data_IF_231127432309
#
_entry.id   IF_231127432309
#
_cell.length_a   1.000
_cell.length_b   1.000
_cell.length_c   1.000
_cell.angle_alpha   90.00
_cell.angle_beta   90.00
_cell.angle_gamma   90.00
#
_symmetry.space_group_name_H-M   'P 1'
#
loop_
_entity.id
_entity.type
_entity.pdbx_description
1 polymer ?
#
# COMPACT_ATOMS: atom_id res chain seq x y z
N UNK A 1 9.10 -9.21 6.09
CA UNK A 1 7.53 -8.99 6.31
C UNK A 1 6.29 -9.28 5.45
N UNK A 2 4.96 -9.69 5.95
CA UNK A 2 3.98 -9.49 5.15
C UNK A 2 3.35 -8.03 4.82
N UNK A 3 3.25 -7.72 3.65
CA UNK A 3 2.43 -6.74 3.51
C UNK A 3 1.05 -6.55 2.51
N UNK A 4 0.83 -5.82 2.64
CA UNK A 4 -0.90 -5.84 2.41
C UNK A 4 -1.26 -4.58 1.51
N UNK A 5 -1.92 -4.30 -0.26
CA UNK A 5 -3.05 -3.72 -0.24
C UNK A 5 -3.93 -3.98 -1.10
N UNK A 6 -4.83 -3.07 -0.33
CA UNK A 6 -6.39 -2.93 -1.05
C UNK A 6 -6.57 -2.42 -1.74
N UNK A 7 -6.98 -3.04 -3.01
CA UNK A 7 -7.87 -2.32 -4.30
C UNK A 7 -9.18 -3.06 -4.90
N UNK A 8 -9.90 -2.64 -5.86
CA UNK A 8 -10.74 -3.02 -6.76
C UNK A 8 -10.31 -3.85 -7.58
N UNK A 9 -8.87 -3.64 -7.85
CA UNK A 9 -7.90 -4.51 -8.88
C UNK A 9 -7.26 -5.69 -8.48
N UNK A 10 -6.87 -6.99 -8.67
CA UNK A 10 -5.74 -7.68 -8.39
C UNK A 10 -4.44 -7.29 -9.21
N UNK A 11 -3.49 -6.75 -8.16
CA UNK A 11 -2.68 -6.24 -8.79
C UNK A 11 -0.98 -7.83 -8.29
N UNK A 12 -0.37 -8.56 -9.37
CA UNK A 12 0.35 -9.53 -8.79
C UNK A 12 1.66 -8.48 -8.74
N UNK A 13 2.15 -7.28 -9.88
CA UNK A 13 3.67 -6.88 -9.73
C UNK A 13 3.04 -5.44 -9.91
N UNK A 14 3.86 -4.86 -8.95
CA UNK A 14 3.45 -3.47 -8.64
C UNK A 14 4.17 -2.42 -9.63
N UNK A 15 2.84 -1.91 -10.23
CA UNK A 15 3.65 -0.57 -11.64
C UNK A 15 3.34 0.60 -11.08
N UNK A 16 4.61 1.12 -10.65
CA UNK A 16 4.64 2.96 -10.22
C UNK A 16 4.22 3.73 -11.16
N UNK A 17 4.67 3.27 -12.37
CA UNK A 17 4.21 4.31 -13.15
C UNK A 17 2.36 4.50 -13.79
N UNK A 18 1.78 4.11 -12.59
CA UNK A 18 0.17 3.71 -12.85
C UNK A 18 -0.04 4.24 -11.33
N UNK A 19 1.00 4.73 -10.40
CA UNK A 19 0.26 5.10 -9.16
C UNK A 19 0.24 6.53 -9.49
N UNK A 20 -1.01 7.34 -8.89
CA UNK A 20 -1.66 8.71 -9.01
C UNK A 20 -0.54 9.96 -8.61
N UNK A 21 -0.38 10.86 -9.25
CA UNK A 21 0.63 11.42 -8.51
C UNK A 21 0.17 12.95 -7.43
N UNK A 22 -1.03 12.82 -7.11
CA UNK A 22 -1.41 13.23 -6.06
C UNK A 22 -1.92 12.44 -4.46
N UNK A 23 -0.59 12.22 -3.67
CA UNK A 23 -0.45 11.21 -2.80
C UNK A 23 0.61 11.59 -1.60
N UNK A 24 0.18 11.68 -0.46
CA UNK A 24 1.13 11.96 0.44
C UNK A 24 2.42 12.26 0.21
N UNK A 25 2.98 10.84 -0.46
CA UNK A 25 4.49 10.72 -0.76
C UNK A 25 4.54 10.82 -2.50
N UNK A 26 4.33 10.97 -3.32
CA UNK A 26 4.22 11.07 -4.49
C UNK A 26 4.07 9.47 -5.43
N UNK A 27 4.81 9.73 -6.22
CA UNK A 27 4.11 7.74 -6.87
C UNK A 27 5.20 6.83 -6.28
N UNK A 28 4.05 5.40 -5.90
CA UNK A 28 4.24 4.90 -5.16
C UNK A 28 3.43 3.86 -5.25
N UNK A 29 3.81 2.49 -4.69
CA UNK A 29 2.72 1.43 -4.38
C UNK A 29 2.36 1.10 -2.73
N UNK A 30 1.17 1.98 -2.43
CA UNK A 30 1.07 1.34 -0.82
C UNK A 30 0.89 0.82 0.03
N UNK A 31 1.27 0.22 1.16
CA UNK A 31 1.20 -1.15 1.35
C UNK A 31 1.18 -1.04 2.61
N UNK A 32 0.24 -1.90 3.71
CA UNK A 32 0.60 -2.12 5.24
C UNK A 32 0.62 -3.39 5.68
N UNK A 33 1.55 -3.54 6.89
CA UNK A 33 1.43 -4.96 7.38
C UNK A 33 0.18 -5.30 8.31
N UNK A 34 -0.25 -4.22 8.21
CA UNK A 34 -1.78 -4.43 9.35
C UNK A 34 -2.61 -4.51 8.15
N UNK A 35 -3.50 -6.45 8.26
CA UNK A 35 -4.42 -7.22 7.26
C UNK A 35 -5.75 -5.79 7.22
N UNK A 36 -6.21 -5.38 8.70
CA UNK A 36 -7.63 -4.64 8.54
C UNK A 36 -7.64 -3.31 8.27
N UNK A 37 -6.47 -2.98 8.12
CA UNK A 37 -6.51 -2.11 7.40
C UNK A 37 -6.62 -1.71 5.74
N UNK A 38 -6.12 -2.68 5.60
CA UNK A 38 -6.86 -2.88 4.12
C UNK A 38 -7.44 -3.44 3.38
N UNK A 39 -8.40 -4.56 4.63
CA UNK A 39 -9.69 -4.66 4.58
C UNK A 39 -10.66 -2.89 4.58
N UNK A 40 -10.39 -2.48 5.39
CA UNK A 40 -11.29 -1.13 5.33
C UNK A 40 -11.18 -0.52 4.09
N UNK A 41 -9.69 -0.09 3.68
CA UNK A 41 -9.56 0.32 2.20
C UNK A 41 -10.34 -0.32 1.31
N UNK A 42 -10.69 -1.58 1.23
CA UNK A 42 -11.38 -2.12 0.37
C UNK A 42 -12.63 -2.03 0.37
N UNK A 43 -13.50 -1.34 1.77
CA UNK A 43 -14.55 -0.82 1.73
C UNK A 43 -14.96 0.71 0.93
N UNK A 44 -13.93 1.28 0.58
CA UNK A 44 -14.16 2.49 -0.34
C UNK A 44 -14.78 1.84 -1.87
N UNK A 45 -13.77 1.04 -2.22
CA UNK A 45 -14.68 0.24 -3.34
C UNK A 45 -15.64 -0.73 -3.78
N UNK A 46 -16.27 -1.13 -2.33
CA UNK A 46 -17.39 -1.81 -2.46
C UNK A 46 -18.38 -1.21 -2.41
N UNK A 47 -18.41 0.19 -1.30
CA UNK A 47 -19.06 1.32 -1.58
C UNK A 47 -19.60 1.89 -3.19
N UNK A 48 -18.83 1.76 -3.89
CA UNK A 48 -18.91 2.14 -5.45
C UNK A 48 -19.31 0.69 -6.28
N UNK A 49 -19.70 0.03 -5.92
CA UNK A 49 -20.31 -1.41 -6.39
C UNK A 49 -19.18 -2.22 -7.02
N UNK A 50 -17.48 -1.86 -6.89
CA UNK A 50 -16.51 -2.69 -7.16
C UNK A 50 -16.24 -3.88 -6.24
N UNK A 51 -15.51 -4.96 -6.65
CA UNK A 51 -15.08 -6.11 -5.91
C UNK A 51 -13.98 -5.35 -4.70
N UNK A 52 -13.73 -6.01 -4.00
CA UNK A 52 -12.58 -5.38 -2.85
C UNK A 52 -11.83 -6.59 -2.97
N UNK A 53 -10.61 -6.46 -3.48
CA UNK A 53 -9.79 -7.28 -3.48
C UNK A 53 -8.33 -6.84 -2.44
N UNK A 54 -7.67 -7.89 -1.87
CA UNK A 54 -6.96 -7.31 -0.52
C UNK A 54 -5.51 -8.72 -1.31
N UNK A 55 -4.17 -7.68 -1.98
CA UNK A 55 -3.27 -8.25 -2.46
C UNK A 55 -1.94 -8.52 -1.55
N UNK A 56 -1.58 -9.63 -1.71
CA UNK A 56 -0.81 -10.03 -0.19
C UNK A 56 0.79 -10.31 -0.64
N UNK A 57 2.10 -9.33 -0.46
CA UNK A 57 3.11 -9.63 -0.64
C UNK A 57 4.32 -10.31 0.20
N UNK A 58 5.31 -10.99 0.17
CA UNK A 58 6.16 -10.79 0.87
C UNK A 58 7.56 -10.25 0.59
N UNK A 59 7.87 -8.88 1.70
CA UNK A 59 8.78 -8.05 1.39
C UNK A 59 10.13 -8.55 2.33
N UNK A 60 11.07 -8.42 1.56
CA UNK A 60 12.43 -8.86 2.40
C UNK A 60 13.41 -7.67 2.72
N UNK A 61 13.16 -8.08 4.46
CA UNK A 61 13.61 -6.95 4.94
C UNK A 61 15.07 -6.68 4.76
N UNK A 62 16.00 -7.67 4.61
CA UNK A 62 17.24 -6.84 4.19
C UNK A 62 17.46 -6.06 3.07
N UNK A 63 16.49 -5.63 2.34
CA UNK A 63 16.10 -4.28 1.95
C UNK A 63 16.23 -3.25 2.02
N UNK A 64 15.73 -2.91 3.72
CA UNK A 64 15.95 -1.87 4.30
C UNK A 64 17.14 -1.50 4.52
N UNK A 65 18.41 -2.27 4.05
CA UNK A 65 19.89 -1.74 4.42
C UNK A 65 20.33 -1.15 2.60
N UNK A 66 19.83 -1.49 1.89
CA UNK A 66 19.91 -1.64 0.63
C UNK A 66 19.16 -0.08 -0.24
N UNK A 67 18.10 0.17 0.56
CA UNK A 67 16.77 1.12 -0.14
C UNK A 67 17.47 3.02 0.61
N UNK A 68 17.51 3.49 -0.20
CA UNK A 68 16.98 5.06 0.77
C UNK A 68 16.16 5.00 1.06
N UNK A 69 15.89 4.85 2.52
CA UNK A 69 14.59 4.94 3.69
C UNK A 69 14.29 5.98 4.23
N UNK A 70 13.07 6.72 3.54
CA UNK A 70 12.87 7.95 4.94
C UNK A 70 11.45 7.28 5.70
N UNK A 71 12.25 7.04 6.81
CA UNK A 71 11.14 6.53 8.32
C UNK A 71 10.59 7.96 9.03
N UNK A 72 9.36 7.41 9.48
CA UNK A 72 8.70 8.66 9.91
C UNK A 72 8.65 7.44 11.67
N UNK A 73 8.87 8.42 12.92
CA UNK A 73 8.66 7.18 14.40
C UNK A 73 7.24 7.72 14.64
N UNK A 74 6.56 8.96 14.41
CA UNK A 74 5.76 9.49 15.26
C UNK A 74 4.67 10.48 13.77
N UNK A 75 3.34 10.41 13.81
CA UNK A 75 3.34 11.55 13.19
C UNK A 75 3.33 12.95 13.46
N UNK A 76 3.70 13.86 12.39
CA UNK A 76 3.85 15.17 12.48
C UNK A 76 2.27 15.84 12.95
N UNK A 77 2.79 17.04 13.87
CA UNK A 77 1.60 17.35 14.20
C UNK A 77 1.00 18.72 13.59
N UNK A 78 1.43 18.71 12.15
CA UNK A 78 1.08 19.88 11.15
C UNK A 78 0.57 19.17 10.14
#
# INVERSE_FOLDING_TARGET
MILYHGSYLKIQTPDLTRSRVNVDFGHGFYTTPIYEQAVKWCEKFKRRGKDGIISRYRFDEIAYHKLKMLIFDSYSEE
#
